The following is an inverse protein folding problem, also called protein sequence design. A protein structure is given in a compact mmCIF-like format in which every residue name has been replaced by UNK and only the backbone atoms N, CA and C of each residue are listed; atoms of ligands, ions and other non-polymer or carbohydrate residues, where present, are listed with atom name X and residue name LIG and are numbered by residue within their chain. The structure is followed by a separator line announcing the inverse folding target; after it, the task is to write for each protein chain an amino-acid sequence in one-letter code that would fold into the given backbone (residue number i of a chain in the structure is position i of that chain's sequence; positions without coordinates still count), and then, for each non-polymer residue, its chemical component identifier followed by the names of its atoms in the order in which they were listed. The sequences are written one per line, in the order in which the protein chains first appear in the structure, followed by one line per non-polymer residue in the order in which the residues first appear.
data_IF_680787557730
#
_entry.id   IF_680787557730
#
_cell.length_a   1.000
_cell.length_b   1.000
_cell.length_c   1.000
_cell.angle_alpha   90.00
_cell.angle_beta   90.00
_cell.angle_gamma   90.00
#
_symmetry.space_group_name_H-M   'P 1'
#
loop_
_entity.id
_entity.type
_entity.pdbx_description
1 polymer ?
#
# COMPACT_ATOMS: atom_id res chain seq x y z
N UNK A 1 9.38 -5.44 -22.46
CA UNK A 1 9.62 -6.27 -21.74
C UNK A 1 8.22 -6.51 -21.28
N UNK A 2 7.55 -7.92 -21.14
CA UNK A 2 6.51 -8.19 -20.69
C UNK A 2 5.76 -7.33 -19.09
N UNK A 3 4.88 -7.12 -18.54
CA UNK A 3 4.45 -6.52 -17.59
C UNK A 3 3.96 -7.67 -16.52
N UNK A 4 4.95 -7.89 -15.49
CA UNK A 4 4.54 -9.13 -14.45
C UNK A 4 3.39 -8.50 -13.42
N UNK A 5 1.92 -9.02 -13.94
CA UNK A 5 1.17 -8.77 -12.74
C UNK A 5 1.05 -9.82 -11.16
N UNK A 6 2.60 -10.81 -10.82
CA UNK A 6 2.95 -11.41 -9.34
C UNK A 6 4.10 -10.25 -9.25
N UNK A 7 4.14 -9.35 -9.93
CA UNK A 7 5.26 -8.10 -9.09
C UNK A 7 4.74 -7.77 -8.15
N UNK A 8 4.88 -8.06 -6.34
CA UNK A 8 4.62 -7.93 -5.73
C UNK A 8 5.80 -6.84 -4.45
N UNK A 9 5.32 -5.73 -4.34
CA UNK A 9 5.90 -4.61 -3.63
C UNK A 9 6.86 -5.12 -2.63
N UNK A 10 7.73 -5.05 -2.78
CA UNK A 10 9.11 -5.36 -1.17
C UNK A 10 8.03 -4.54 0.39
N UNK A 11 7.56 -3.60 -0.34
CA UNK A 11 7.25 -2.79 0.90
C UNK A 11 6.67 -3.52 2.37
N UNK A 12 7.21 -3.80 3.17
CA UNK A 12 6.17 -3.93 4.72
C UNK A 12 4.67 -3.46 4.69
N UNK A 13 3.84 -4.00 4.85
CA UNK A 13 2.51 -4.15 5.42
C UNK A 13 2.45 -3.47 6.25
N UNK A 14 1.15 -2.59 6.25
CA UNK A 14 1.42 -1.32 7.70
C UNK A 14 -0.09 -1.79 8.28
N UNK A 15 0.17 -1.59 10.11
CA UNK A 15 -1.35 -1.86 10.67
C UNK A 15 -2.28 -0.19 10.49
N UNK A 16 -3.46 -0.69 10.34
CA UNK A 16 -4.55 0.34 10.17
C UNK A 16 -4.61 1.55 10.69
N UNK A 17 -3.77 1.70 12.00
CA UNK A 17 -3.02 3.05 12.46
C UNK A 17 -2.01 3.63 11.80
N UNK A 18 -1.03 3.13 11.36
CA UNK A 18 -0.17 3.38 10.90
C UNK A 18 -0.18 3.73 9.17
N UNK A 19 -1.23 3.21 8.37
CA UNK A 19 -1.81 3.38 7.50
C UNK A 19 -2.41 4.66 7.12
N UNK A 20 -3.50 4.92 8.79
CA UNK A 20 -4.28 6.09 8.74
C UNK A 20 -3.38 7.41 9.00
N UNK A 21 -2.30 7.23 9.77
CA UNK A 21 -1.75 8.64 9.91
C UNK A 21 -0.58 8.65 8.45
N UNK A 22 -0.09 7.93 8.03
CA UNK A 22 0.46 8.04 6.79
C UNK A 22 -0.83 8.98 5.74
N UNK A 23 -1.85 8.56 5.07
CA UNK A 23 -2.82 8.81 4.61
C UNK A 23 -2.87 9.92 4.75
N UNK A 24 -3.45 10.79 6.53
CA UNK A 24 -3.50 12.00 6.67
C UNK A 24 -2.31 12.86 6.51
N UNK A 25 -1.14 12.61 7.01
CA UNK A 25 0.11 13.04 6.06
C UNK A 25 0.24 13.54 5.09
N UNK A 26 0.37 12.34 4.00
CA UNK A 26 0.01 12.90 2.65
C UNK A 26 -0.98 13.64 2.43
N UNK A 27 -2.60 14.10 2.98
CA UNK A 27 -3.09 14.82 2.35
C UNK A 27 -3.42 16.23 2.93
N UNK A 28 -2.20 15.89 3.47
CA UNK A 28 -1.98 17.46 3.99
C UNK A 28 -0.73 18.24 3.28
N UNK A 29 -0.38 17.39 2.27
CA UNK A 29 1.28 17.72 1.47
C UNK A 29 0.19 18.45 0.24
N UNK A 30 0.72 19.36 -0.58
CA UNK A 30 0.06 20.00 -1.38
C UNK A 30 0.21 19.80 -3.11
N UNK A 31 1.31 18.89 -2.83
CA UNK A 31 2.05 18.69 -4.13
C UNK A 31 2.54 17.41 -4.40
N UNK A 32 2.17 16.25 -5.59
CA UNK A 32 2.50 15.28 -5.86
C UNK A 32 4.06 15.47 -5.49
N UNK A 33 5.06 16.26 -5.51
CA UNK A 33 6.49 16.21 -5.37
C UNK A 33 6.46 15.72 -4.12
N UNK A 34 5.90 16.58 -2.71
CA UNK A 34 6.06 16.39 -1.54
C UNK A 34 5.36 15.40 -1.03
N UNK A 35 4.46 15.14 -1.48
CA UNK A 35 3.79 13.69 -1.44
C UNK A 35 4.92 12.52 -1.43
N UNK A 36 5.55 12.45 -2.92
CA UNK A 36 6.58 11.69 -3.33
C UNK A 36 7.64 11.79 -2.25
N UNK A 37 8.25 12.86 -2.10
CA UNK A 37 9.22 12.79 -0.86
C UNK A 37 9.09 12.50 0.08
N UNK A 38 7.96 12.84 0.65
CA UNK A 38 7.33 12.42 2.49
C UNK A 38 7.74 10.73 2.13
N UNK A 39 7.44 10.10 1.20
CA UNK A 39 7.52 8.68 1.06
C UNK A 39 8.66 8.41 0.86
N UNK A 40 9.12 9.01 0.13
CA UNK A 40 11.13 8.37 -0.24
C UNK A 40 11.79 8.73 1.27
N UNK A 41 11.26 9.67 2.17
CA UNK A 41 12.24 10.01 3.33
C UNK A 41 11.62 9.32 4.32
N UNK A 42 10.09 8.88 4.47
CA UNK A 42 9.70 8.15 5.61
C UNK A 42 8.73 6.69 5.45
N UNK A 43 8.58 6.27 4.03
CA UNK A 43 7.95 5.45 4.23
C UNK A 43 8.55 4.10 3.18
N UNK A 44 9.93 4.33 2.41
CA UNK A 44 10.59 3.66 2.16
C UNK A 44 11.35 2.16 2.17
N UNK A 45 11.40 2.49 3.80
CA UNK A 45 12.47 1.35 4.52
C UNK A 45 11.58 0.17 4.09
N UNK A 46 12.57 -1.08 3.88
CA UNK A 46 11.90 -2.28 3.56
C UNK A 46 13.24 -3.52 4.23
N UNK A 47 12.86 -4.72 4.08
CA UNK A 47 13.05 -5.65 5.15
C UNK A 47 13.41 -7.05 4.10
N UNK A 48 14.45 -7.87 4.39
CA UNK A 48 14.77 -9.01 3.59
C UNK A 48 15.68 -10.00 4.42
N UNK A 49 14.76 -11.14 4.57
CA UNK A 49 14.91 -12.07 4.77
C UNK A 49 15.79 -13.41 4.23
N UNK A 50 17.05 -13.44 4.26
CA UNK A 50 17.69 -14.82 3.61
C UNK A 50 17.36 -14.50 1.87
N UNK A 51 17.31 -12.86 1.64
CA UNK A 51 17.19 -13.01 0.26
C UNK A 51 15.78 -12.67 -0.11
N UNK A 52 14.78 -12.80 0.75
CA UNK A 52 13.39 -12.73 0.33
C UNK A 52 12.83 -11.70 0.78
N UNK A 53 12.05 -10.84 0.20
CA UNK A 53 11.28 -9.45 0.59
C UNK A 53 10.08 -9.83 2.10
N UNK A 54 10.55 -9.32 3.36
CA UNK A 54 9.62 -9.58 4.21
C UNK A 54 9.18 -8.33 4.70
N UNK A 55 7.49 -9.03 4.32
CA UNK A 55 6.54 -7.73 4.37
C UNK A 55 5.11 -7.55 5.77
N UNK A 56 5.42 -8.92 6.33
CA UNK A 56 4.32 -8.64 7.55
C UNK A 56 5.32 -8.14 8.66
N UNK A 57 4.78 -6.91 9.07
CA UNK A 57 4.99 -6.01 10.34
C UNK A 57 4.81 -6.83 11.45
N UNK A 58 4.05 -7.92 12.07
CA UNK A 58 4.55 -8.46 13.25
C UNK A 58 5.70 -9.65 13.50
N UNK A 59 6.30 -10.04 12.04
CA UNK A 59 7.23 -11.22 12.30
C UNK A 59 8.82 -9.51 11.73
N UNK A 60 8.17 -8.87 10.99
CA UNK A 60 9.43 -7.77 10.98
C UNK A 60 9.85 -7.15 12.79
N UNK A 61 8.68 -6.67 13.19
CA UNK A 61 9.13 -6.72 14.46
C UNK A 61 9.61 -7.22 15.56
N UNK A 62 9.13 -8.31 15.54
CA UNK A 62 9.36 -9.24 16.08
C UNK A 62 11.10 -9.91 15.66
N UNK A 63 11.66 -9.87 14.79
CA UNK A 63 12.85 -10.36 14.08
C UNK A 63 13.61 -9.16 14.28
N UNK A 64 13.34 -8.02 14.52
CA UNK A 64 14.05 -6.74 14.97
C UNK A 64 14.66 -6.82 16.37
N UNK A 65 13.23 -6.69 16.95
CA UNK A 65 13.43 -6.67 18.42
C UNK A 65 14.85 -8.37 19.10
N UNK A 66 14.14 -9.65 18.42
CA UNK A 66 15.20 -10.46 18.75
C UNK A 66 17.15 -9.98 18.44
N UNK A 67 17.07 -9.11 17.26
CA UNK A 67 18.50 -9.03 16.76
C UNK A 67 19.06 -9.84 15.79
N UNK A 68 18.13 -10.77 14.77
CA UNK A 68 18.33 -11.38 14.06
C UNK A 68 19.13 -11.43 12.88
N UNK A 69 20.65 -11.89 13.17
CA UNK A 69 21.75 -10.76 11.96
C UNK A 69 21.30 -12.05 10.77
N UNK A 70 20.21 -12.74 10.21
CA UNK A 70 19.85 -13.07 8.76
C UNK A 70 18.42 -11.55 8.22
N UNK A 71 18.05 -10.84 9.16
CA UNK A 71 16.88 -9.60 9.20
C UNK A 71 18.03 -8.45 8.60
N UNK A 72 17.98 -7.89 7.42
CA UNK A 72 18.69 -7.03 6.44
C UNK A 72 17.60 -5.51 6.44
N UNK A 73 17.80 -4.75 6.54
CA UNK A 73 16.95 -3.30 6.61
C UNK A 73 17.98 -2.70 5.88
N UNK A 74 16.74 -1.97 4.70
CA UNK A 74 17.35 -1.25 3.10
C UNK A 74 16.79 -0.10 3.38
N UNK A 75 16.84 0.95 2.55
CA UNK A 75 15.55 2.53 2.24
C UNK A 75 15.46 1.88 0.71
N UNK A 76 14.60 1.72 -0.24
CA UNK A 76 14.22 2.15 -1.34
C UNK A 76 14.53 2.94 -2.05
N UNK A 77 15.77 3.37 -3.08
CA UNK A 77 16.20 4.52 -3.47
C UNK A 77 15.57 4.92 -4.97
N UNK A 78 15.79 6.18 -5.58
CA UNK A 78 15.28 6.04 -6.85
C UNK A 78 15.15 5.37 -8.11
N UNK A 79 16.21 4.64 -8.39
CA UNK A 79 16.70 3.68 -9.46
C UNK A 79 15.61 2.20 -8.49
N UNK A 80 15.94 1.68 -7.77
CA UNK A 80 15.04 0.42 -7.45
C UNK A 80 13.64 0.53 -7.60
N UNK A 81 12.87 1.85 -7.15
CA UNK A 81 11.40 2.30 -7.61
C UNK A 81 11.45 2.50 -9.04
N UNK A 82 12.14 3.33 -9.90
CA UNK A 82 12.24 3.51 -11.38
C UNK A 82 11.96 1.95 -12.14
N UNK A 83 13.11 0.93 -11.45
CA UNK A 83 13.26 -0.47 -12.63
C UNK A 83 11.87 -0.77 -11.53
N UNK A 84 11.64 -1.07 -10.73
CA UNK A 84 10.18 -1.92 -10.09
C UNK A 84 8.81 -1.38 -10.59
N UNK A 85 9.00 0.06 -11.16
CA UNK A 85 7.69 0.50 -12.00
C UNK A 85 7.91 -0.02 -13.12
N UNK A 86 9.09 0.35 -13.60
CA UNK A 86 9.75 -0.64 -15.59
C UNK A 86 8.60 -1.44 -15.16
N UNK A 87 9.23 -2.67 -14.64
CA UNK A 87 8.74 -4.00 -14.29
C UNK A 87 7.21 -4.42 -14.19
N UNK A 88 6.25 -3.76 -13.68
CA UNK A 88 5.32 -3.93 -13.04
C UNK A 88 4.28 -3.41 -14.29
N UNK A 89 4.76 -2.17 -15.42
CA UNK A 89 4.02 -1.46 -16.21
C UNK A 89 4.29 -1.53 -17.23
N UNK A 90 5.73 -2.05 -17.78
CA UNK A 90 6.01 -2.70 -19.06
C UNK A 90 6.72 -0.44 -19.53
N UNK A 91 6.27 0.06 -19.09
CA UNK A 91 6.17 1.61 -19.10
C UNK A 91 7.88 1.60 -18.89
N UNK A 92 8.64 2.71 -19.82
CA UNK A 92 9.50 3.53 -19.33
C UNK A 92 9.25 4.31 -18.75
N UNK A 93 9.93 4.57 -17.57
CA UNK A 93 10.52 5.48 -15.87
C UNK A 93 11.79 5.26 -16.01
N UNK A 94 12.78 6.56 -16.22
CA UNK A 94 14.03 6.88 -15.88
C UNK A 94 14.28 7.02 -14.18
N UNK A 95 15.09 6.86 -14.21
CA UNK A 95 15.49 7.41 -12.33
C UNK A 95 15.38 9.06 -12.58
N UNK A 96 15.79 9.55 -13.28
CA UNK A 96 16.00 11.02 -13.13
C UNK A 96 14.66 11.40 -13.27
N UNK A 97 13.54 11.03 -14.19
CA UNK A 97 12.47 11.31 -14.05
C UNK A 97 11.75 10.98 -12.58
N UNK A 98 12.17 10.26 -11.62
CA UNK A 98 11.64 10.02 -10.44
C UNK A 98 12.32 11.47 -9.29
N UNK A 99 13.63 11.66 -9.95
CA UNK A 99 14.47 13.03 -8.87
C UNK A 99 13.28 14.32 -9.50
N UNK A 100 12.57 14.68 -10.94
CA UNK A 100 12.67 15.17 -11.40
C UNK A 100 10.72 15.01 -10.62
N UNK A 101 10.21 14.43 -10.45
CA UNK A 101 9.04 14.27 -9.60
C UNK A 101 9.40 14.85 -8.16
N UNK A 102 9.73 14.39 -7.64
CA UNK A 102 10.14 14.62 -6.28
C UNK A 102 10.63 16.33 -6.34
N UNK A 103 11.49 16.58 -6.98
CA UNK A 103 11.86 18.24 -6.79
C UNK A 103 10.51 19.01 -7.65
N UNK A 104 9.68 18.43 -8.22
CA UNK A 104 8.45 19.52 -7.92
C UNK A 104 8.97 19.87 -9.76
N UNK A 105 10.01 19.57 -10.37
CA UNK A 105 10.40 19.79 -11.43
C UNK A 105 9.16 19.54 -12.78
N UNK A 106 8.63 18.28 -12.46
CA UNK A 106 7.62 17.86 -13.11
C UNK A 106 6.57 16.94 -12.42
N UNK A 107 4.92 17.09 -12.78
CA UNK A 107 4.32 16.42 -12.83
C UNK A 107 3.95 14.80 -13.23
N UNK A 108 4.09 13.34 -13.04
CA UNK A 108 3.92 12.52 -13.56
C UNK A 108 2.57 12.57 -14.54
N UNK A 109 2.36 12.73 -15.70
CA UNK A 109 0.95 12.64 -16.33
C UNK A 109 0.37 11.39 -16.78
N UNK A 110 1.12 10.41 -16.48
CA UNK A 110 0.75 9.27 -16.56
C UNK A 110 0.19 8.42 -15.29
N UNK A 111 -1.35 8.04 -15.77
CA UNK A 111 -2.14 7.09 -14.96
C UNK A 111 -1.52 5.95 -14.06
N UNK A 112 -0.84 5.18 -14.93
CA UNK A 112 -0.31 3.73 -15.14
C UNK A 112 0.76 4.38 -14.21
N UNK A 113 1.84 5.28 -14.30
CA UNK A 113 3.05 4.99 -13.56
C UNK A 113 2.36 5.58 -11.94
N UNK A 114 2.00 6.35 -11.68
CA UNK A 114 1.08 6.82 -10.90
C UNK A 114 0.66 5.64 -9.54
N UNK A 115 -0.10 5.35 -10.72
CA UNK A 115 -1.04 3.84 -10.02
C UNK A 115 -0.07 2.49 -9.80
N UNK A 116 1.43 2.71 -10.48
CA UNK A 116 2.27 1.70 -9.91
C UNK A 116 2.71 2.26 -8.96
N UNK A 117 3.53 3.48 -8.51
CA UNK A 117 4.42 4.08 -8.04
C UNK A 117 3.17 4.08 -6.21
N UNK A 118 1.81 4.80 -6.04
CA UNK A 118 1.14 4.18 -5.20
C UNK A 118 1.31 2.39 -4.86
N UNK A 119 0.75 1.25 -5.10
CA UNK A 119 1.54 -0.02 -5.12
C UNK A 119 2.75 -0.30 -4.86
N UNK A 120 3.81 0.50 -5.23
CA UNK A 120 4.89 0.06 -4.42
C UNK A 120 5.19 1.04 -2.48
N UNK A 121 4.64 1.70 -2.75
CA UNK A 121 4.10 1.96 -0.97
C UNK A 121 2.97 1.24 -0.57
N UNK A 122 2.30 0.70 -1.19
CA UNK A 122 1.23 -0.03 -0.74
C UNK A 122 -0.24 1.50 -0.24
N UNK A 123 0.02 2.33 -1.18
CA UNK A 123 -0.94 3.37 -0.62
C UNK A 123 -2.33 3.30 -1.97
N UNK A 124 -3.35 3.71 -1.73
CA UNK A 124 -4.27 4.01 -2.75
C UNK A 124 -3.74 5.36 -3.78
N UNK A 125 -3.69 5.30 -5.44
CA UNK A 125 -3.41 5.96 -6.15
C UNK A 125 -3.36 7.73 -5.83
N UNK A 126 -5.23 7.68 -5.86
CA UNK A 126 -5.44 8.99 -5.61
C UNK A 126 -4.62 10.01 -4.26
N UNK A 127 -4.03 9.15 -3.10
CA UNK A 127 -3.17 9.74 -2.08
C UNK A 127 -1.83 10.68 -2.95
N UNK A 128 -1.75 9.96 -4.21
CA UNK A 128 -0.44 10.95 -5.00
C UNK A 128 -1.11 12.27 -5.84
N UNK A 129 -2.30 12.06 -5.86
CA UNK A 129 -3.38 13.06 -6.47
C UNK A 129 -3.15 14.61 -5.91
N UNK A 130 -2.62 15.46 -6.25
CA UNK A 130 -3.17 16.31 -5.16
C UNK A 130 -3.78 17.20 -5.58
N UNK A 131 -5.05 17.03 -6.50
CA UNK A 131 -6.47 17.64 -6.87
C UNK A 131 -7.58 16.68 -6.22
N UNK A 132 -7.16 15.89 -6.29
CA UNK A 132 -8.49 14.64 -5.12
C UNK A 132 -8.59 15.22 -3.35
N UNK A 133 -9.96 15.94 -3.11
CA UNK A 133 -9.99 16.39 -2.09
C UNK A 133 -9.68 15.51 -0.53
N UNK A 134 -8.97 16.26 0.29
CA UNK A 134 -9.14 15.31 1.49
C UNK A 134 -10.12 14.63 1.80
N UNK A 135 -11.64 15.02 2.08
CA UNK A 135 -12.96 14.76 2.03
C UNK A 135 -13.05 13.01 1.61
N UNK A 136 -12.33 12.81 0.19
CA UNK A 136 -12.68 11.81 0.23
C UNK A 136 -12.21 10.37 0.80
N UNK A 137 -11.38 10.99 1.26
CA UNK A 137 -10.50 9.64 2.20
C UNK A 137 -11.14 9.74 3.73
N UNK A 138 -11.99 10.92 3.77
CA UNK A 138 -13.02 10.66 5.59
C UNK A 138 -13.88 9.46 6.02
N UNK A 139 -13.30 8.79 6.92
CA UNK A 139 -13.83 7.17 7.12
C UNK A 139 -15.13 7.22 7.49
N UNK A 140 -16.04 6.49 6.43
CA UNK A 140 -17.34 5.80 6.35
C UNK A 140 -17.97 6.38 7.67
N UNK A 141 -19.28 6.87 8.01
CA UNK A 141 -19.99 6.74 9.23
C UNK A 141 -20.68 5.85 9.65
N UNK A 142 -20.93 4.55 8.01
CA UNK A 142 -21.29 3.66 8.90
C UNK A 142 -20.21 2.26 8.61
N UNK A 143 -20.58 2.11 10.28
CA UNK A 143 -20.16 0.97 10.51
C UNK A 143 -19.59 -0.44 10.07
N UNK A 144 -20.27 -0.92 9.39
CA UNK A 144 -20.48 -1.88 8.43
C UNK A 144 -18.74 -1.42 7.41
N UNK A 145 -18.80 -0.69 6.82
CA UNK A 145 -18.17 0.04 5.67
C UNK A 145 -17.22 0.19 6.67
N UNK A 146 -16.81 0.76 7.53
CA UNK A 146 -15.84 0.90 8.24
C UNK A 146 -15.00 -0.07 8.80
N UNK A 147 -15.31 -1.51 9.25
CA UNK A 147 -15.10 -2.21 9.68
C UNK A 147 -14.89 -3.49 8.38
N UNK A 148 -15.44 -3.12 7.33
CA UNK A 148 -14.59 -3.79 5.64
C UNK A 148 -13.77 -2.81 5.71
N UNK A 149 -13.67 -1.62 5.51
CA UNK A 149 -12.05 -1.03 5.12
C UNK A 149 -11.07 -1.53 6.03
N UNK A 150 -10.96 -1.54 7.44
CA UNK A 150 -9.96 -1.89 8.31
C UNK A 150 -9.77 -3.07 7.83
N UNK A 151 -10.40 -4.26 7.40
CA UNK A 151 -10.03 -5.49 7.25
C UNK A 151 -9.47 -5.77 5.93
N UNK A 152 -10.09 -4.62 4.54
CA UNK A 152 -9.25 -5.10 3.58
C UNK A 152 -7.85 -4.40 3.48
N UNK A 153 -7.68 -3.57 4.57
CA UNK A 153 -6.41 -2.76 4.57
C UNK A 153 -5.67 -3.79 5.12
N UNK A 154 -5.88 -4.15 6.34
CA UNK A 154 -5.08 -5.04 7.25
C UNK A 154 -4.60 -6.20 5.63
N UNK A 155 -5.40 -6.70 5.10
CA UNK A 155 -5.32 -8.09 4.28
C UNK A 155 -4.56 -7.44 2.74
N UNK A 156 -4.01 -5.99 2.42
CA UNK A 156 -3.36 -5.35 1.95
C UNK A 156 -4.17 -6.16 0.82
N UNK A 157 -4.91 -6.45 0.15
CA UNK A 157 -5.58 -6.77 -1.25
C UNK A 157 -5.27 -5.85 -1.82
N UNK A 158 -3.90 -5.87 -2.71
CA UNK A 158 -3.50 -5.27 -4.18
C UNK A 158 -4.44 -5.46 -5.19
N UNK A 159 -5.56 -4.50 -5.52
CA UNK A 159 -6.48 -4.64 -6.44
C UNK A 159 -7.90 -4.25 -5.80
N UNK A 160 -8.48 -4.35 -4.87
CA UNK A 160 -9.55 -4.66 -4.17
C UNK A 160 -9.80 -2.96 -3.19
N UNK A 161 -10.11 -2.13 -3.29
CA UNK A 161 -10.36 -1.03 -2.75
C UNK A 161 -11.74 -1.05 -2.02
N UNK A 162 -11.38 -0.61 -0.42
CA UNK A 162 -12.54 -0.45 0.72
C UNK A 162 -13.71 0.41 0.17
N UNK A 163 -13.13 1.62 -1.05
CA UNK A 163 -13.98 2.11 -1.18
C UNK A 163 -15.03 2.00 -2.73
N UNK A 164 -14.38 1.02 -3.58
CA UNK A 164 -14.46 0.49 -4.56
C UNK A 164 -16.04 -0.67 -4.07
N UNK A 165 -15.51 -1.36 -2.88
CA UNK A 165 -16.66 -1.99 -2.27
C UNK A 165 -17.41 -1.17 -1.20
N UNK A 166 -17.05 0.08 -0.54
CA UNK A 166 -18.44 0.53 -0.37
C UNK A 166 -19.07 1.10 -1.16
N UNK A 167 -19.00 2.02 -2.32
CA UNK A 167 -19.61 2.22 -3.38
C UNK A 167 -20.51 1.20 -4.04
N UNK A 168 -19.91 -0.01 -4.46
CA UNK A 168 -20.46 -1.46 -5.01
C UNK A 168 -21.55 -1.78 -4.12
N UNK A 169 -21.35 -1.72 -2.73
CA UNK A 169 -22.10 -2.12 -1.19
C UNK A 169 -23.45 -0.95 -0.85
N UNK A 170 -22.67 0.44 -1.10
CA UNK A 170 -24.14 1.22 -1.22
C UNK A 170 -25.24 0.97 -1.68
N UNK A 171 -25.87 0.21 -3.11
CA UNK A 171 -26.49 -0.06 -3.73
C UNK A 171 -27.25 -1.40 -3.31
N UNK A 172 -26.80 -2.37 -2.45
CA UNK A 172 -26.61 -3.76 -2.02
C UNK A 172 -27.38 -3.71 -0.39
N UNK A 173 -28.65 -4.82 -0.70
CA UNK A 173 -28.85 -4.61 0.56
C UNK A 173 -28.55 -4.84 1.97
N UNK A 174 -28.76 -4.92 2.93
CA UNK A 174 -27.88 -5.06 4.57
C UNK A 174 -27.82 -6.41 4.66
N UNK A 175 -28.36 -7.55 4.23
CA UNK A 175 -28.01 -8.51 4.25
C UNK A 175 -26.77 -8.97 3.17
N UNK A 176 -27.02 -8.12 2.46
CA UNK A 176 -25.51 -8.53 1.14
C UNK A 176 -24.25 -7.61 1.89
N UNK A 177 -24.38 -6.47 2.33
CA UNK A 177 -23.31 -6.24 3.31
C UNK A 177 -22.86 -7.21 4.14
N UNK A 178 -23.80 -7.79 5.06
CA UNK A 178 -23.13 -8.49 6.22
C UNK A 178 -22.58 -9.84 5.81
N UNK A 179 -23.23 -10.03 4.70
CA UNK A 179 -22.40 -12.00 3.88
C UNK A 179 -21.14 -11.26 3.50
N UNK A 180 -20.96 -9.94 2.87
CA UNK A 180 -18.79 -9.77 2.21
C UNK A 180 -18.41 -9.53 3.95
N UNK A 181 -19.07 -8.92 4.78
CA UNK A 181 -17.97 -8.89 6.01
C UNK A 181 -18.08 -10.12 6.47
N UNK A 182 -19.18 -11.24 6.79
CA UNK A 182 -18.38 -12.14 7.13
C UNK A 182 -17.72 -12.82 6.06
N UNK A 183 -17.58 -12.85 4.62
CA UNK A 183 -16.47 -13.32 4.06
C UNK A 183 -15.09 -12.87 4.32
N UNK A 184 -14.86 -11.85 4.67
CA UNK A 184 -14.02 -10.81 5.06
C UNK A 184 -13.32 -11.11 6.21
N UNK A 185 -14.04 -11.12 7.38
CA UNK A 185 -13.52 -11.72 8.11
C UNK A 185 -13.28 -13.04 8.26
N UNK A 186 -13.91 -13.77 7.64
CA UNK A 186 -13.42 -15.28 7.15
C UNK A 186 -11.93 -15.44 6.70
N UNK A 187 -11.77 -14.71 5.82
CA UNK A 187 -10.70 -14.67 5.14
C UNK A 187 -9.30 -14.28 6.47
N UNK A 188 -9.83 -12.97 7.27
CA UNK A 188 -9.05 -12.57 7.80
C UNK A 188 -8.87 -13.59 8.48
N UNK A 189 -9.41 -14.29 9.05
CA UNK A 189 -9.80 -15.57 10.52
C UNK A 189 -8.57 -16.60 9.83
N UNK A 190 -8.81 -16.80 8.81
CA UNK A 190 -7.80 -18.04 8.07
C UNK A 190 -6.96 -17.51 7.92
N UNK A 191 -6.29 -15.98 7.72
CA UNK A 191 -5.24 -16.03 7.41
C UNK A 191 -4.46 -15.98 9.08
N UNK A 192 -4.84 -15.18 10.02
CA UNK A 192 -4.43 -15.55 10.90
C UNK A 192 -4.22 -16.57 11.93
N UNK A 193 -5.01 -17.66 11.57
CA UNK A 193 -5.16 -18.65 11.84
C UNK A 193 -3.69 -19.53 11.43
N UNK A 194 -3.79 -19.63 9.75
CA UNK A 194 -1.91 -19.79 9.24
C UNK A 194 -1.05 -19.09 10.04
N UNK A 195 -0.73 -18.45 10.01
CA UNK A 195 -0.09 -17.05 10.76
C UNK A 195 0.63 -18.33 12.09
N UNK A 196 -0.47 -18.66 13.21
CA UNK A 196 -0.35 -18.64 14.56
C UNK A 196 -0.16 -19.93 14.86
N UNK A 197 -0.19 -21.25 13.11
CA UNK A 197 0.04 -22.31 13.50
C UNK A 197 1.10 -22.98 11.85
N UNK A 198 2.13 -22.72 11.84
CA UNK A 198 3.56 -22.89 11.13
C UNK A 198 3.18 -23.88 10.49
N UNK A 199 2.31 -25.04 10.78
CA UNK A 199 3.17 -26.80 10.67
C UNK A 199 1.58 -26.98 10.37
N UNK A 200 1.06 -27.24 8.59
CA UNK A 200 0.50 -28.38 8.15
C UNK A 200 1.03 -28.54 6.47
#
# INVERSE_FOLDING_TARGET
MTPSTELHSPMPRRRAADQEKLTVTLLDLDTFGERLTYLFDHASTYYVLRGDPLVDPDVIDRLTAEGDPDLLTFTARPPLVAQWVRDRTGLPLAEQAIRNFRAGIRQNSRPAITKALAQFWRIHPDLLDPTVPASDFAPSDDEVARKTHELVTELGFVGFNARDIASSIGDVSDAGREQLLQLVEGIARARRAARDDPAS
#
